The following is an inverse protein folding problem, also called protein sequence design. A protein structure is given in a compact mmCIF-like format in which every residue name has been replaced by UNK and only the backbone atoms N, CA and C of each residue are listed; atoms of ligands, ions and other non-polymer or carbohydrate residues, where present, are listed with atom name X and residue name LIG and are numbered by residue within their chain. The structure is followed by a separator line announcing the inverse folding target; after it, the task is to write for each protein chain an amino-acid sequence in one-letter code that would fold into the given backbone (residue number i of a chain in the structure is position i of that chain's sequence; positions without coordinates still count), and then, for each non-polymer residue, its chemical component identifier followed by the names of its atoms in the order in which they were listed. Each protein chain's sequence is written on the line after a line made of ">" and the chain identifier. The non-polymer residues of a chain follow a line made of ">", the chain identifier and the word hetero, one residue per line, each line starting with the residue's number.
data_IF_266937733629
#
_entry.id   IF_266937733629
#
_cell.length_a   1.000
_cell.length_b   1.000
_cell.length_c   1.000
_cell.angle_alpha   90.00
_cell.angle_beta   90.00
_cell.angle_gamma   90.00
#
_symmetry.space_group_name_H-M   'P 1'
#
loop_
_entity.id
_entity.type
_entity.pdbx_description
1 polymer ?
#
# COMPACT_ATOMS: atom_id res chain seq x y z
N UNK A 1 -23.29 14.94 -19.16
CA UNK A 1 -21.68 14.78 -19.52
C UNK A 1 -21.08 15.05 -18.11
N UNK A 2 -20.89 13.95 -17.29
CA UNK A 2 -20.20 13.70 -15.80
C UNK A 2 -18.67 14.15 -16.18
N UNK A 3 -18.24 14.86 -15.93
CA UNK A 3 -16.56 14.94 -15.37
C UNK A 3 -16.30 14.38 -14.23
N UNK A 4 -15.65 13.23 -14.99
CA UNK A 4 -14.82 11.86 -13.81
C UNK A 4 -13.84 12.73 -13.34
N UNK A 5 -13.34 12.78 -12.09
CA UNK A 5 -12.10 13.40 -11.44
C UNK A 5 -11.91 12.45 -10.04
N UNK A 6 -10.79 11.72 -10.22
CA UNK A 6 -9.93 11.19 -9.28
C UNK A 6 -9.59 11.64 -7.96
N UNK A 7 -9.37 10.85 -6.82
CA UNK A 7 -8.95 11.20 -5.61
C UNK A 7 -7.31 11.71 -5.84
N UNK A 8 -6.90 12.08 -5.14
CA UNK A 8 -5.22 12.71 -6.27
C UNK A 8 -4.15 11.92 -4.46
N UNK A 9 -4.80 10.48 -4.39
CA UNK A 9 -4.36 9.66 -2.98
C UNK A 9 -3.76 8.70 -4.69
N UNK A 10 -2.25 9.13 -4.67
CA UNK A 10 -1.53 8.04 -5.24
C UNK A 10 -1.53 6.33 -4.77
N UNK A 11 -1.56 6.51 -3.24
CA UNK A 11 -1.62 4.93 -2.95
C UNK A 11 0.00 4.67 -2.67
N UNK A 12 0.38 3.31 -2.47
CA UNK A 12 1.62 2.85 -2.51
C UNK A 12 1.59 1.65 -2.74
N UNK A 13 2.86 1.20 -3.38
CA UNK A 13 3.18 -0.11 -4.06
C UNK A 13 4.28 -0.99 -3.55
N UNK A 14 4.69 -2.08 -3.11
CA UNK A 14 5.87 -2.09 -2.76
C UNK A 14 6.54 -3.19 -4.00
N UNK A 15 6.87 -2.48 -5.13
CA UNK A 15 7.69 -3.17 -6.49
C UNK A 15 9.27 -3.46 -5.65
N UNK A 16 9.56 -4.47 -6.75
CA UNK A 16 10.75 -4.89 -6.59
C UNK A 16 12.19 -4.01 -6.49
N UNK A 17 11.83 -2.84 -7.12
CA UNK A 17 12.66 -1.94 -6.80
C UNK A 17 12.98 -1.11 -5.67
N UNK A 18 11.32 -0.90 -5.13
CA UNK A 18 11.08 -0.07 -3.78
C UNK A 18 11.30 -1.01 -2.99
N UNK A 19 11.38 -2.01 -2.72
CA UNK A 19 12.10 -3.03 -1.84
C UNK A 19 13.43 -3.17 -1.49
N UNK A 20 13.98 -2.22 -2.31
CA UNK A 20 15.29 -2.73 -2.47
C UNK A 20 16.07 -1.09 -1.80
N UNK A 21 15.49 -0.44 -2.28
CA UNK A 21 15.07 1.03 -1.84
C UNK A 21 14.97 0.81 -0.11
N UNK A 22 13.79 0.42 0.13
CA UNK A 22 13.52 0.29 1.48
C UNK A 22 14.55 -0.59 2.37
N UNK A 23 15.37 -1.51 1.62
CA UNK A 23 16.21 -2.53 2.54
C UNK A 23 17.75 -1.57 3.05
N UNK A 24 17.74 -0.89 1.99
CA UNK A 24 18.62 0.25 2.30
C UNK A 24 18.35 1.38 3.21
N UNK A 25 17.11 1.67 3.24
CA UNK A 25 17.19 2.75 4.72
C UNK A 25 17.09 1.89 6.04
N UNK A 26 16.66 0.95 5.62
CA UNK A 26 16.75 -0.16 7.21
C UNK A 26 17.90 -0.42 7.43
N UNK A 27 18.88 -1.06 6.17
CA UNK A 27 20.15 -1.39 6.95
C UNK A 27 20.68 0.30 7.46
N UNK A 28 20.50 1.10 6.59
CA UNK A 28 21.13 2.69 7.33
C UNK A 28 20.61 3.05 8.55
N UNK A 29 19.52 2.35 9.03
CA UNK A 29 18.86 2.32 10.86
C UNK A 29 19.41 1.43 11.41
N UNK A 30 19.98 0.67 11.12
CA UNK A 30 20.95 -0.81 11.98
C UNK A 30 21.95 -0.31 11.84
N UNK A 31 22.89 1.16 11.32
CA UNK A 31 24.23 0.79 11.67
C UNK A 31 24.21 2.27 12.68
N UNK A 32 22.93 2.94 12.83
CA UNK A 32 22.85 3.80 13.83
C UNK A 32 22.96 3.52 15.20
N UNK A 33 23.83 4.38 15.99
CA UNK A 33 23.71 4.28 17.21
C UNK A 33 22.33 4.36 18.10
N UNK A 34 21.57 3.70 18.66
CA UNK A 34 20.33 4.01 19.45
C UNK A 34 20.00 4.91 19.79
N UNK A 35 21.26 5.38 20.89
CA UNK A 35 20.78 6.37 21.63
C UNK A 35 21.30 8.04 20.69
N UNK A 36 21.56 7.74 19.38
CA UNK A 36 21.79 9.20 18.43
C UNK A 36 20.75 9.66 18.42
N UNK A 37 20.41 11.26 18.61
CA UNK A 37 19.60 12.15 18.24
C UNK A 37 19.41 12.48 17.20
N UNK A 38 18.35 12.33 16.27
CA UNK A 38 18.24 12.94 14.89
C UNK A 38 16.66 14.00 15.03
N UNK A 39 16.76 14.34 14.08
CA UNK A 39 15.42 15.46 13.59
C UNK A 39 15.21 14.97 11.91
N UNK A 40 13.83 15.18 11.90
CA UNK A 40 13.79 14.40 9.98
C UNK A 40 14.86 15.46 8.97
N UNK A 41 15.50 16.10 8.98
CA UNK A 41 16.33 16.78 8.44
C UNK A 41 17.45 15.95 8.48
N UNK A 42 17.89 16.02 9.61
CA UNK A 42 19.26 15.48 9.92
C UNK A 42 19.20 13.76 9.27
N UNK A 43 18.35 12.84 9.31
CA UNK A 43 18.23 11.57 8.83
C UNK A 43 18.01 11.58 7.30
N UNK A 44 17.54 12.51 6.60
CA UNK A 44 17.47 13.19 5.37
C UNK A 44 18.84 13.23 4.76
N UNK A 45 19.97 13.76 5.01
CA UNK A 45 21.02 14.21 4.55
C UNK A 45 21.96 12.94 5.21
N UNK A 46 21.73 12.45 6.35
CA UNK A 46 22.82 11.17 6.52
C UNK A 46 22.26 9.73 5.90
N UNK A 47 21.19 9.57 5.24
CA UNK A 47 20.44 8.28 4.80
C UNK A 47 20.78 8.96 3.09
N UNK A 48 20.91 9.83 2.59
CA UNK A 48 21.62 10.38 1.25
C UNK A 48 22.89 10.34 0.55
N UNK A 49 23.65 10.48 2.23
CA UNK A 49 25.22 10.06 2.42
C UNK A 49 25.74 8.87 2.49
N UNK A 50 24.51 8.18 2.78
CA UNK A 50 24.65 6.92 3.41
C UNK A 50 24.95 5.77 2.10
N UNK A 51 23.70 5.98 0.84
CA UNK A 51 23.31 5.70 0.09
C UNK A 51 22.45 6.22 -1.15
N UNK A 52 23.03 6.57 -2.39
CA UNK A 52 22.79 6.74 -3.83
C UNK A 52 21.15 6.43 -4.08
N UNK A 53 20.96 5.32 -3.12
CA UNK A 53 19.45 4.83 -3.79
C UNK A 53 18.80 5.57 -2.69
N UNK A 54 19.13 6.06 -1.86
CA UNK A 54 18.22 7.24 -0.98
C UNK A 54 18.18 8.55 -1.42
N UNK A 55 17.45 8.81 -2.17
CA UNK A 55 17.59 10.39 -2.42
C UNK A 55 16.64 10.73 -1.45
N UNK A 56 16.46 12.71 -1.24
CA UNK A 56 15.27 12.84 -0.46
C UNK A 56 13.63 13.23 -0.74
N UNK A 57 13.69 12.93 -2.12
CA UNK A 57 11.90 12.35 -2.32
C UNK A 57 12.01 11.18 -1.68
N UNK A 58 12.52 9.82 -2.44
CA UNK A 58 12.09 8.61 -1.33
C UNK A 58 11.90 8.68 -0.17
N UNK A 59 12.51 9.83 0.47
CA UNK A 59 12.69 9.29 1.94
C UNK A 59 11.55 10.63 2.44
N UNK A 60 11.15 11.42 1.65
CA UNK A 60 9.81 12.25 2.02
C UNK A 60 8.52 11.67 1.70
N UNK A 61 8.87 10.31 0.76
CA UNK A 61 7.77 9.57 0.51
C UNK A 61 7.29 8.52 1.46
N UNK A 62 8.72 7.68 1.78
CA UNK A 62 8.61 6.61 2.66
C UNK A 62 8.09 7.04 4.19
N UNK A 63 8.49 8.02 4.90
CA UNK A 63 8.16 8.43 6.44
C UNK A 63 6.33 8.36 6.29
N UNK A 64 5.97 9.01 5.71
CA UNK A 64 4.23 9.15 6.15
C UNK A 64 3.87 7.80 5.85
N UNK A 65 4.16 6.76 4.98
CA UNK A 65 3.49 5.40 4.71
C UNK A 65 4.29 4.38 5.82
N UNK A 66 5.44 4.40 5.76
CA UNK A 66 5.77 3.65 7.24
C UNK A 66 5.03 4.26 8.50
N UNK A 67 5.07 5.45 8.85
CA UNK A 67 4.20 5.95 9.57
C UNK A 67 2.70 5.38 9.76
N UNK A 68 1.85 5.38 8.40
CA UNK A 68 0.73 4.78 8.06
C UNK A 68 0.59 3.40 8.25
N UNK A 69 1.59 2.37 7.74
CA UNK A 69 1.48 1.04 7.63
C UNK A 69 2.13 0.59 9.65
N UNK A 70 2.41 1.15 10.04
CA UNK A 70 2.68 1.02 11.63
C UNK A 70 4.33 0.52 11.78
N UNK A 71 4.97 0.67 10.76
CA UNK A 71 6.12 0.72 10.80
C UNK A 71 7.29 1.89 11.60
N UNK A 72 6.95 2.71 11.63
CA UNK A 72 7.80 4.00 12.33
C UNK A 72 6.56 4.40 13.18
N UNK A 73 7.25 5.20 14.29
CA UNK A 73 6.85 5.72 15.25
C UNK A 73 6.58 7.52 14.83
N UNK A 74 5.96 8.52 15.14
CA UNK A 74 6.24 9.88 14.42
C UNK A 74 7.19 10.48 14.82
N UNK A 75 7.82 11.02 13.77
CA UNK A 75 9.32 11.85 14.27
C UNK A 75 9.36 13.05 14.82
N UNK A 76 8.02 13.60 14.73
CA UNK A 76 7.19 14.43 15.67
C UNK A 76 7.50 13.92 17.49
N UNK A 77 7.11 13.06 17.48
CA UNK A 77 7.62 12.15 18.88
C UNK A 77 8.71 11.77 19.44
N UNK A 78 9.54 11.03 18.58
CA UNK A 78 10.87 10.53 18.44
C UNK A 78 11.91 11.27 18.11
N UNK A 79 12.87 11.44 18.78
CA UNK A 79 14.12 12.23 19.14
C UNK A 79 15.96 10.99 18.77
N UNK A 80 15.66 9.67 18.84
CA UNK A 80 16.52 9.07 19.19
C UNK A 80 16.33 7.62 17.89
N UNK A 81 17.25 7.24 17.16
CA UNK A 81 17.32 6.31 16.20
C UNK A 81 16.52 5.04 16.70
N UNK A 82 17.30 4.02 17.97
CA UNK A 82 16.66 3.14 18.84
C UNK A 82 15.04 3.16 18.91
N UNK A 83 14.49 4.49 19.10
CA UNK A 83 12.79 4.69 19.11
C UNK A 83 12.60 4.44 18.05
N UNK A 84 12.85 4.87 16.90
CA UNK A 84 11.72 5.52 15.19
C UNK A 84 11.40 3.56 15.08
N UNK A 85 11.39 2.96 15.41
CA UNK A 85 10.92 1.86 14.61
C UNK A 85 10.61 0.96 15.54
N UNK A 86 9.25 0.42 15.51
CA UNK A 86 7.91 0.05 16.26
C UNK A 86 8.34 -1.58 16.38
N UNK A 87 8.19 -2.40 17.01
CA UNK A 87 8.21 -3.97 16.95
C UNK A 87 8.10 -4.30 15.55
N UNK A 88 6.84 -4.20 14.66
CA UNK A 88 6.48 -4.35 13.35
C UNK A 88 7.67 -4.03 12.49
N UNK A 89 7.92 -2.58 12.65
CA UNK A 89 9.41 -2.16 12.24
C UNK A 89 10.08 -2.62 11.73
N UNK A 90 10.70 -3.19 12.93
CA UNK A 90 12.02 -4.00 13.24
C UNK A 90 11.94 -5.34 12.86
N UNK A 91 10.69 -6.03 12.59
CA UNK A 91 10.60 -7.35 12.26
C UNK A 91 10.73 -7.41 10.89
N UNK A 92 9.61 -6.11 10.59
CA UNK A 92 9.77 -6.00 8.37
C UNK A 92 11.52 -5.73 8.13
N UNK A 93 12.09 -4.93 9.03
CA UNK A 93 13.19 -4.80 8.82
C UNK A 93 13.96 -5.91 8.23
N UNK A 94 13.95 -6.60 9.27
CA UNK A 94 14.77 -7.82 9.20
C UNK A 94 14.32 -8.72 7.96
N UNK A 95 13.13 -8.69 7.76
CA UNK A 95 12.66 -9.19 6.84
C UNK A 95 12.83 -8.70 4.90
N UNK A 96 12.70 -7.24 5.36
CA UNK A 96 13.12 -6.57 3.99
C UNK A 96 14.15 -6.94 3.36
N UNK A 97 15.42 -7.00 4.40
CA UNK A 97 16.61 -7.60 4.02
C UNK A 97 16.99 -8.96 3.85
N UNK A 98 16.30 -9.89 4.19
CA UNK A 98 15.99 -11.11 3.90
C UNK A 98 15.55 -11.07 2.63
N UNK A 99 14.35 -10.92 2.36
CA UNK A 99 13.49 -10.82 1.16
C UNK A 99 14.52 -10.25 -0.31
N UNK A 100 15.47 -9.05 -0.07
CA UNK A 100 16.45 -8.70 -0.85
C UNK A 100 17.26 -9.92 -1.32
N UNK A 101 17.97 -10.36 -0.74
CA UNK A 101 18.68 -11.04 -0.49
C UNK A 101 18.12 -12.46 -1.24
N UNK A 102 17.17 -13.24 -0.51
CA UNK A 102 16.80 -14.17 -1.35
C UNK A 102 16.33 -14.03 -2.98
N UNK A 103 15.79 -12.76 -3.05
CA UNK A 103 15.50 -12.10 -4.64
C UNK A 103 16.55 -12.22 -5.61
N UNK A 104 17.67 -11.63 -5.19
CA UNK A 104 19.37 -11.56 -5.87
C UNK A 104 20.02 -12.77 -6.52
N UNK A 105 19.47 -14.13 -5.89
CA UNK A 105 20.00 -15.60 -5.38
C UNK A 105 18.59 -16.40 -5.58
N UNK A 106 17.47 -16.02 -6.62
CA UNK A 106 16.50 -17.14 -6.37
C UNK A 106 16.37 -18.48 -7.11
N UNK A 107 17.48 -18.36 -7.57
CA UNK A 107 17.83 -19.69 -8.43
C UNK A 107 18.72 -20.84 -7.32
N UNK A 108 18.83 -19.69 -6.17
CA UNK A 108 19.77 -20.76 -5.20
C UNK A 108 18.47 -21.68 -3.97
N UNK A 109 17.20 -21.13 -4.64
CA UNK A 109 16.02 -21.59 -3.44
C UNK A 109 15.71 -22.14 -4.14
N UNK A 110 14.94 -23.68 -3.26
CA UNK A 110 13.88 -24.19 -3.87
C UNK A 110 12.57 -24.03 -3.62
N UNK A 111 11.43 -23.86 -4.74
CA UNK A 111 10.12 -23.62 -4.34
C UNK A 111 9.50 -23.56 -3.11
N UNK A 112 9.54 -24.48 -2.42
CA UNK A 112 8.94 -23.99 -1.06
C UNK A 112 9.93 -23.53 -0.44
N UNK A 113 11.07 -22.67 -0.07
CA UNK A 113 11.87 -21.59 0.46
C UNK A 113 11.26 -20.82 -0.38
N UNK A 114 10.84 -20.67 -1.20
CA UNK A 114 10.42 -19.03 -2.21
C UNK A 114 8.86 -18.78 -1.83
N UNK A 115 8.44 -19.75 -1.56
CA UNK A 115 6.57 -19.80 -0.77
C UNK A 115 6.84 -18.96 0.09
N UNK A 116 7.38 -20.31 1.12
CA UNK A 116 7.44 -19.42 2.36
C UNK A 116 8.00 -18.13 2.45
N UNK A 117 8.87 -17.48 1.88
CA UNK A 117 9.15 -15.94 1.96
C UNK A 117 8.13 -14.88 0.93
N UNK A 118 6.99 -15.61 0.30
CA UNK A 118 6.40 -15.60 -0.53
C UNK A 118 4.91 -15.14 0.78
N UNK A 119 4.73 -15.95 1.44
CA UNK A 119 3.81 -15.63 2.51
C UNK A 119 4.37 -15.01 3.63
N UNK A 120 5.03 -15.01 4.13
CA UNK A 120 6.14 -13.78 4.98
C UNK A 120 5.51 -12.46 4.66
N UNK A 121 6.35 -12.29 3.09
CA UNK A 121 5.57 -10.93 2.61
C UNK A 121 4.18 -10.35 2.74
N UNK A 122 3.16 -11.85 2.43
CA UNK A 122 1.91 -11.28 1.86
C UNK A 122 1.35 -11.21 3.82
N UNK A 123 1.73 -12.10 5.09
CA UNK A 123 1.60 -11.88 5.97
C UNK A 123 1.74 -10.28 6.96
N UNK A 124 2.94 -9.30 6.44
CA UNK A 124 3.29 -8.12 6.37
C UNK A 124 2.45 -6.87 5.94
N UNK A 125 2.14 -7.60 4.55
CA UNK A 125 1.27 -6.73 3.71
C UNK A 125 -0.42 -6.53 4.20
N UNK A 126 -0.80 -7.75 4.65
CA UNK A 126 -2.06 -7.97 5.33
C UNK A 126 -2.07 -7.04 6.56
N UNK A 127 -1.30 -7.06 7.36
CA UNK A 127 -0.74 -5.98 8.71
C UNK A 127 -0.86 -4.86 8.25
N UNK A 128 0.02 -4.29 7.16
CA UNK A 128 -0.35 -2.99 6.54
C UNK A 128 -1.29 -2.78 6.35
N UNK A 129 -1.90 -3.33 5.75
CA UNK A 129 -3.60 -2.95 5.02
C UNK A 129 -4.69 -3.01 6.30
N UNK A 130 -4.34 -3.82 7.49
CA UNK A 130 -5.04 -3.21 8.88
C UNK A 130 -4.55 -1.80 9.13
N UNK A 131 -3.43 -1.70 8.95
CA UNK A 131 -3.16 -0.10 10.01
C UNK A 131 -3.39 0.97 8.89
N UNK A 132 -3.46 0.57 7.65
CA UNK A 132 -3.91 1.88 6.59
C UNK A 132 -5.61 1.95 6.95
N UNK A 133 -5.87 1.11 6.78
CA UNK A 133 -7.69 1.00 7.48
C UNK A 133 -7.55 1.45 8.81
N UNK A 134 -7.33 1.56 9.66
CA UNK A 134 -6.63 2.58 10.72
C UNK A 134 -6.38 4.09 10.54
N UNK A 135 -6.22 4.55 9.67
CA UNK A 135 -5.20 5.48 9.24
C UNK A 135 -6.11 6.89 8.57
N UNK A 136 -5.13 8.36 8.46
CA UNK A 136 -5.97 9.36 7.34
C UNK A 136 -6.35 8.95 6.31
N UNK A 137 -5.30 7.62 5.78
CA UNK A 137 -6.22 7.44 4.12
C UNK A 137 -7.08 5.81 4.16
N UNK A 138 -7.62 5.65 5.13
CA UNK A 138 -8.52 4.81 5.42
C UNK A 138 -9.75 4.09 4.11
N UNK A 139 -10.16 5.47 4.28
CA UNK A 139 -11.74 5.40 3.08
C UNK A 139 -11.49 4.56 2.11
N UNK A 140 -10.14 5.30 1.15
CA UNK A 140 -10.71 4.14 -0.03
C UNK A 140 -10.54 2.99 -0.03
N UNK A 141 -9.32 1.99 0.84
CA UNK A 141 -9.19 0.47 1.32
C UNK A 141 -10.43 0.01 1.63
N UNK A 142 -10.87 0.90 2.61
CA UNK A 142 -12.46 0.34 3.59
C UNK A 142 -13.56 0.10 2.30
N UNK A 143 -13.91 0.96 1.42
CA UNK A 143 -14.66 1.12 0.83
C UNK A 143 -14.53 0.29 -0.96
N UNK A 144 -13.22 0.15 -1.17
CA UNK A 144 -12.95 -1.16 -2.27
C UNK A 144 -13.24 -2.76 -1.42
N UNK A 145 -12.96 -3.12 -0.35
CA UNK A 145 -13.17 -3.60 0.15
C UNK A 145 -14.77 -4.29 0.50
N UNK A 146 -15.22 -3.41 1.06
CA UNK A 146 -17.31 -3.09 0.61
C UNK A 146 -17.68 -3.40 -0.67
N UNK A 147 -17.32 -2.90 -1.66
CA UNK A 147 -17.58 -2.19 -3.03
C UNK A 147 -17.68 -3.80 -3.57
N UNK A 148 -15.83 -4.33 -3.71
CA UNK A 148 -15.79 -5.68 -4.24
C UNK A 148 -16.44 -6.46 -3.76
N UNK A 149 -16.47 -7.00 -2.28
CA UNK A 149 -17.40 -7.83 -2.12
C UNK A 149 -18.96 -7.58 -2.01
N UNK A 150 -19.44 -6.55 -2.18
CA UNK A 150 -20.88 -6.54 -2.04
C UNK A 150 -21.05 -6.84 -3.91
N UNK A 151 -20.62 -6.22 -4.76
CA UNK A 151 -20.29 -6.39 -6.31
C UNK A 151 -20.34 -7.50 -6.99
N UNK A 152 -19.47 -8.79 -6.36
CA UNK A 152 -18.56 -9.62 -5.96
C UNK A 152 -17.30 -10.05 -7.54
N UNK A 153 -17.12 -7.80 -7.26
CA UNK A 153 -16.06 -7.39 -8.23
C UNK A 153 -16.42 -6.41 -8.28
N UNK A 154 -15.66 -5.53 -9.45
CA UNK A 154 -15.05 -4.34 -9.76
C UNK A 154 -14.20 -4.18 -10.76
N UNK A 155 -15.17 -3.53 -12.20
CA UNK A 155 -14.54 -3.20 -13.23
C UNK A 155 -13.30 -1.88 -12.81
N UNK A 156 -12.77 -2.08 -13.64
CA UNK A 156 -11.33 -1.02 -13.68
C UNK A 156 -11.78 0.70 -13.53
N UNK A 157 -12.81 0.54 -14.55
CA UNK A 157 -13.69 1.86 -14.65
C UNK A 157 -14.98 1.66 -13.39
N UNK A 158 -15.58 0.86 -12.97
CA UNK A 158 -16.27 0.95 -11.96
C UNK A 158 -15.35 1.25 -10.64
N UNK A 159 -13.93 0.89 -10.57
CA UNK A 159 -12.71 1.82 -9.39
C UNK A 159 -12.97 2.89 -9.76
N UNK A 160 -12.81 3.77 -10.87
CA UNK A 160 -12.94 5.48 -10.97
C UNK A 160 -14.12 5.72 -10.93
N UNK A 161 -15.24 5.31 -10.82
CA UNK A 161 -16.63 5.69 -10.29
C UNK A 161 -16.61 6.05 -8.85
N UNK A 162 -16.10 4.80 -8.05
CA UNK A 162 -15.70 4.60 -6.60
C UNK A 162 -14.95 5.74 -6.07
N UNK A 163 -13.74 6.28 -6.97
CA UNK A 163 -13.18 7.49 -6.56
C UNK A 163 -13.02 8.34 -6.80
N UNK A 164 -14.09 8.74 -7.65
CA UNK A 164 -15.34 9.90 -8.18
C UNK A 164 -15.93 10.14 -6.67
N UNK A 165 -16.89 8.97 -6.58
CA UNK A 165 -17.57 8.67 -4.80
C UNK A 165 -16.87 9.22 -3.95
N UNK A 166 -15.80 8.90 -3.57
CA UNK A 166 -15.40 9.49 -2.02
C UNK A 166 -14.50 10.87 -2.39
N UNK A 167 -14.11 11.14 -3.48
CA UNK A 167 -13.51 12.77 -3.81
C UNK A 167 -14.82 13.57 -3.30
N UNK A 168 -16.10 13.48 -3.82
CA UNK A 168 -17.42 14.55 -4.17
C UNK A 168 -18.11 13.72 -2.81
N UNK A 169 -17.74 13.31 -2.41
CA UNK A 169 -18.69 12.48 -0.85
C UNK A 169 -19.97 11.86 -1.10
N UNK A 170 -19.89 11.68 -2.30
CA UNK A 170 -21.24 10.63 -3.00
C UNK A 170 -22.12 9.99 -2.18
N UNK A 171 -23.49 9.73 -1.78
CA UNK A 171 -24.00 8.52 -0.95
C UNK A 171 -23.35 7.63 -1.68
N UNK A 172 -24.16 6.19 -1.21
CA UNK A 172 -23.97 4.89 -1.17
C UNK A 172 -24.98 4.47 -2.19
N UNK A 173 -26.08 4.83 -2.00
CA UNK A 173 -27.53 4.93 -3.27
C UNK A 173 -26.78 5.17 -4.74
N UNK A 174 -26.24 6.24 -4.82
CA UNK A 174 -25.62 6.85 -5.67
C UNK A 174 -24.33 5.96 -6.89
N UNK A 175 -23.12 5.60 -5.75
CA UNK A 175 -22.80 4.68 -6.16
C UNK A 175 -23.73 3.11 -7.16
N UNK A 176 -24.38 2.51 -6.19
CA UNK A 176 -25.15 1.93 -6.35
C UNK A 176 -25.62 2.27 -7.84
N UNK A 177 -26.40 3.10 -7.78
CA UNK A 177 -26.98 3.77 -9.37
C UNK A 177 -25.90 3.65 -10.24
N UNK A 178 -24.81 4.11 -10.47
CA UNK A 178 -23.39 4.14 -11.31
C UNK A 178 -23.57 3.32 -11.95
N UNK A 179 -23.01 2.15 -10.86
CA UNK A 179 -22.78 0.63 -11.37
C UNK A 179 -23.78 0.20 -12.34
N UNK A 180 -24.99 0.10 -11.58
CA UNK A 180 -26.01 -0.44 -12.83
C UNK A 180 -25.93 0.07 -13.53
N UNK A 181 -25.96 1.54 -13.73
CA UNK A 181 -26.08 2.43 -15.19
C UNK A 181 -24.88 2.11 -16.23
N UNK A 182 -23.67 1.47 -15.31
CA UNK A 182 -22.46 1.41 -16.28
C UNK A 182 -22.58 0.32 -17.04
N UNK A 183 -23.20 -0.78 -16.36
CA UNK A 183 -23.06 -2.28 -16.09
C UNK A 183 -24.27 -2.75 -17.53
N UNK A 184 -25.33 -2.03 -17.29
CA UNK A 184 -26.43 -1.77 -18.19
C UNK A 184 -26.58 -0.72 -19.70
N UNK A 185 -24.55 -0.27 -19.36
CA UNK A 185 -24.49 0.50 -20.92
C UNK A 185 -25.50 1.85 -20.69
N UNK A 186 -25.63 2.36 -19.39
CA UNK A 186 -26.61 3.65 -19.54
C UNK A 186 -25.67 4.98 -20.09
N UNK A 187 -24.27 4.62 -19.51
CA UNK A 187 -23.43 5.46 -19.19
C UNK A 187 -22.04 5.32 -20.26
N UNK A 188 -21.94 6.28 -20.98
CA UNK A 188 -20.52 6.35 -21.65
C UNK A 188 -19.56 7.00 -21.00
N UNK A 189 -18.43 6.54 -20.62
CA UNK A 189 -17.06 7.05 -19.60
C UNK A 189 -16.12 7.23 -20.15
N UNK A 190 -15.85 8.80 -20.64
CA UNK A 190 -15.17 9.39 -20.59
C UNK A 190 -14.06 9.84 -20.09
N UNK A 191 -13.56 9.12 -19.04
CA UNK A 191 -12.73 9.65 -17.90
C UNK A 191 -11.53 10.34 -18.20
N UNK A 192 -11.33 11.28 -17.25
CA UNK A 192 -9.88 12.36 -17.44
C UNK A 192 -8.64 11.02 -17.01
N UNK A 193 -8.12 11.08 -17.37
CA UNK A 193 -7.22 9.91 -17.15
C UNK A 193 -5.95 9.54 -16.04
N UNK A 194 -5.67 10.92 -15.95
CA UNK A 194 -4.37 11.18 -15.10
C UNK A 194 -4.22 10.36 -14.24
N UNK A 195 -5.06 11.46 -12.91
CA UNK A 195 -4.87 11.20 -11.38
C UNK A 195 -6.01 9.76 -11.04
N UNK A 196 -6.40 9.27 -11.75
CA UNK A 196 -7.20 8.17 -11.45
C UNK A 196 -6.40 6.51 -11.61
N UNK A 197 -5.98 6.69 -13.01
CA UNK A 197 -4.55 5.70 -13.59
C UNK A 197 -3.50 5.53 -12.38
N UNK A 198 -3.43 6.65 -11.69
CA UNK A 198 -1.99 6.45 -11.27
C UNK A 198 -2.61 5.72 -9.63
N UNK A 199 -4.23 6.57 -9.05
CA UNK A 199 -4.65 5.76 -7.95
C UNK A 199 -5.25 4.13 -8.44
N UNK A 200 -5.44 3.75 -9.05
CA UNK A 200 -5.43 2.29 -9.58
C UNK A 200 -3.85 1.41 -9.36
N UNK A 201 -3.28 2.19 -9.85
CA UNK A 201 -1.79 1.46 -9.93
C UNK A 201 -1.35 1.35 -8.68
N UNK A 202 -1.18 1.55 -7.60
CA UNK A 202 -0.71 1.55 -6.51
C UNK A 202 -1.97 0.94 -5.41
N UNK A 203 -3.11 1.51 -5.82
CA UNK A 203 -4.36 0.96 -4.43
C UNK A 203 -4.51 -0.60 -4.43
N UNK A 204 -4.73 -0.51 -5.82
CA UNK A 204 -4.90 -2.33 -6.17
C UNK A 204 -3.89 -3.38 -6.33
N UNK A 205 -3.04 -2.93 -6.82
CA UNK A 205 -1.49 -3.97 -6.07
C UNK A 205 -1.17 -4.20 -5.13
N UNK A 206 -1.78 -3.08 -4.06
CA UNK A 206 -1.40 -3.08 -2.80
C UNK A 206 -2.21 -3.77 -2.25
N UNK A 207 -3.70 -3.94 -2.64
CA UNK A 207 -4.10 -4.65 -2.25
C UNK A 207 -4.46 -6.07 -2.76
N UNK A 208 -4.02 -6.35 -3.54
CA UNK A 208 -3.87 -8.05 -4.18
C UNK A 208 -3.12 -7.99 -3.41
N UNK A 209 -1.00 -7.36 -2.85
CA UNK A 209 -0.48 -7.84 -2.49
C UNK A 209 -0.48 -8.06 -1.23
N UNK A 210 -1.64 -7.53 -0.52
CA UNK A 210 -2.21 -7.90 0.87
C UNK A 210 -3.28 -9.19 0.82
N UNK A 211 -3.83 -9.74 -0.21
CA UNK A 211 -4.30 -10.72 0.12
C UNK A 211 -6.10 -10.47 0.16
N UNK A 212 -5.99 -9.15 -0.24
CA UNK A 212 -7.84 -8.75 -0.08
C UNK A 212 -8.55 -8.61 -1.64
N UNK A 213 -7.58 -8.29 -2.49
CA UNK A 213 -8.70 -8.38 -3.97
C UNK A 213 -7.51 -9.55 -4.59
N UNK A 214 -8.27 -10.02 -5.99
CA UNK A 214 -7.10 -9.95 -7.27
C UNK A 214 -7.39 -9.11 -8.55
N UNK A 215 -6.65 -9.09 -9.00
CA UNK A 215 -6.66 -8.26 -10.40
C UNK A 215 -6.78 -9.41 -11.50
N UNK A 216 -7.27 -9.22 -12.07
CA UNK A 216 -7.63 -10.09 -13.50
C UNK A 216 -7.09 -8.45 -14.47
N UNK A 217 -5.81 -8.72 -15.33
CA UNK A 217 -5.70 -7.57 -16.39
C UNK A 217 -6.32 -8.17 -17.64
N UNK A 218 -7.05 -9.44 -17.95
CA UNK A 218 -7.29 -10.20 -19.15
C UNK A 218 -8.96 -9.30 -18.80
N UNK A 219 -9.78 -9.56 -18.05
CA UNK A 219 -10.71 -9.43 -18.13
C UNK A 219 -10.99 -7.95 -17.26
N UNK A 220 -10.34 -6.84 -17.26
CA UNK A 220 -10.18 -5.62 -16.49
C UNK A 220 -11.00 -5.75 -15.29
N UNK A 221 -10.66 -6.84 -14.28
CA UNK A 221 -12.04 -7.31 -12.80
C UNK A 221 -10.98 -7.11 -12.06
N UNK A 222 -11.65 -6.51 -10.85
CA UNK A 222 -11.08 -6.62 -9.39
C UNK A 222 -12.27 -7.52 -9.04
N UNK A 223 -11.82 -8.58 -8.22
CA UNK A 223 -12.61 -9.84 -7.52
C UNK A 223 -12.13 -9.90 -6.08
N UNK A 224 -12.70 -10.55 -5.11
CA UNK A 224 -12.50 -10.85 -3.69
C UNK A 224 -12.04 -11.88 -3.37
N UNK A 225 -10.50 -11.72 -2.88
CA UNK A 225 -9.92 -13.04 -2.71
C UNK A 225 -10.18 -13.22 -1.23
N UNK A 226 -11.55 -13.98 -1.13
CA UNK A 226 -12.10 -14.82 0.11
C UNK A 226 -11.25 -15.66 0.58
N UNK A 227 -10.76 -16.61 -0.05
CA UNK A 227 -9.13 -17.85 0.31
C UNK A 227 -8.17 -17.33 0.77
N UNK A 228 -8.13 -15.73 0.68
CA UNK A 228 -6.63 -15.40 1.42
C UNK A 228 -7.12 -14.73 2.49
N UNK A 229 -7.36 -13.02 2.32
CA UNK A 229 -7.48 -12.23 3.49
C UNK A 229 -8.64 -11.49 3.58
N UNK A 230 -9.25 -11.65 2.27
CA UNK A 230 -10.82 -10.96 2.13
C UNK A 230 -11.40 -10.75 3.36
N UNK A 231 -11.87 -12.34 3.64
CA UNK A 231 -13.02 -12.28 5.20
C UNK A 231 -12.34 -11.97 6.40
N UNK A 232 -10.74 -11.77 6.40
CA UNK A 232 -9.58 -11.21 7.43
C UNK A 232 -10.40 -9.90 8.63
N UNK A 233 -10.60 -10.76 9.65
CA UNK A 233 -11.28 -9.66 10.93
C UNK A 233 -10.24 -8.30 10.55
N UNK A 234 -10.90 -7.18 11.03
CA UNK A 234 -10.36 -6.14 11.42
C UNK A 234 -10.63 -6.16 12.80
N UNK A 235 -9.62 -6.42 13.95
CA UNK A 235 -9.68 -6.24 15.46
C UNK A 235 -10.07 -4.87 15.64
N UNK A 236 -11.42 -4.16 15.86
CA UNK A 236 -11.13 -2.75 16.47
C UNK A 236 -10.31 -2.69 17.41
N UNK A 237 -9.11 -2.30 17.42
CA UNK A 237 -8.69 -2.15 18.53
C UNK A 237 -9.30 -0.86 19.03
N UNK A 238 -9.73 -1.26 20.35
CA UNK A 238 -10.07 -0.51 21.44
C UNK A 238 -9.09 0.92 22.25
#
# INVERSE_FOLDING_TARGET
>A
MMEYSGISNPGWTFTKERMFHIAEMFKFIEEKNPNEEFNYKKFQQESEKASELLDDSKIRMFFPWFTRFGLFYCTKTVKVYGDLCTNLGKEFGKFVLFYVEVNKKIEEYNDEQIEAVGNMYRAFMFEFFKNVCKSDRKEIYVELKKWVGEFNGLSKEEFFLLTTKLKYQYSDEWFREQIRKYRNQELSSDIVPDKDINAFRYIVPFCVEAGIVRWSKKDNLITPARDINFEGEFEDGN
#
